data_IF_711458627983
#
_entry.id   IF_711458627983
#
_cell.length_a   1.000
_cell.length_b   1.000
_cell.length_c   1.000
_cell.angle_alpha   90.00
_cell.angle_beta   90.00
_cell.angle_gamma   90.00
#
_symmetry.space_group_name_H-M   'P 1'
#
loop_
_entity.id
_entity.type
_entity.pdbx_description
1 polymer ?
#
# COMPACT_ATOMS: atom_id res chain seq x y z
N UNK A 1 -9.00 10.90 8.22
CA UNK A 1 -8.90 10.91 6.99
C UNK A 1 -7.50 11.77 6.59
N UNK A 2 -6.04 11.65 7.32
CA UNK A 2 -5.24 12.61 7.30
C UNK A 2 -3.59 11.11 7.73
N UNK A 3 -4.10 10.32 7.17
CA UNK A 3 -3.14 8.53 7.46
C UNK A 3 -2.74 8.40 6.07
N UNK A 4 -3.10 8.44 4.97
CA UNK A 4 -2.76 7.94 3.77
C UNK A 4 -1.82 8.61 3.42
N UNK A 5 -1.53 9.73 3.11
CA UNK A 5 -0.53 10.64 2.97
C UNK A 5 0.71 10.33 3.13
N UNK A 6 0.99 10.19 4.18
CA UNK A 6 2.28 10.74 5.21
C UNK A 6 2.60 9.13 5.07
N UNK A 7 2.40 7.49 5.15
CA UNK A 7 2.46 6.62 4.96
C UNK A 7 3.66 6.11 4.15
N UNK A 8 3.81 6.40 2.89
CA UNK A 8 4.77 5.71 2.02
C UNK A 8 5.99 6.61 2.12
N UNK A 9 6.19 7.32 2.58
CA UNK A 9 7.39 8.35 2.92
C UNK A 9 8.19 7.70 3.88
N UNK A 10 7.41 7.39 5.24
CA UNK A 10 7.85 6.83 6.44
C UNK A 10 8.08 5.62 6.50
N UNK A 11 7.50 4.42 5.22
CA UNK A 11 8.18 3.54 5.22
C UNK A 11 9.23 3.11 4.34
N UNK A 12 9.40 4.34 3.48
CA UNK A 12 10.76 4.06 2.67
C UNK A 12 12.38 4.41 3.80
N UNK A 13 11.30 5.44 5.20
CA UNK A 13 12.69 5.60 6.05
C UNK A 13 12.94 4.50 6.53
N UNK A 14 11.82 3.65 7.51
CA UNK A 14 11.89 2.75 7.87
C UNK A 14 12.48 1.60 7.17
N UNK A 15 12.01 1.27 6.05
CA UNK A 15 13.03 0.43 4.83
C UNK A 15 14.48 0.23 5.25
N UNK A 16 15.23 1.44 5.36
CA UNK A 16 16.74 1.54 5.16
C UNK A 16 17.03 1.06 6.46
N UNK A 17 16.26 1.51 7.73
CA UNK A 17 16.44 1.17 9.10
C UNK A 17 16.51 -0.18 9.43
N UNK A 18 15.50 -1.00 8.97
CA UNK A 18 14.76 -2.67 8.68
C UNK A 18 16.61 -3.42 9.14
N UNK A 19 16.18 -3.91 10.33
CA UNK A 19 17.15 -4.69 10.86
C UNK A 19 17.66 -6.15 9.78
N UNK A 20 16.77 -6.74 9.20
CA UNK A 20 16.86 -7.34 8.12
C UNK A 20 15.86 -7.24 7.16
N UNK A 21 16.50 -7.27 6.10
CA UNK A 21 15.68 -7.61 4.62
C UNK A 21 14.59 -8.58 4.80
N UNK A 22 14.47 -9.70 5.20
CA UNK A 22 13.38 -10.04 5.73
C UNK A 22 12.33 -9.82 6.39
N UNK A 23 12.33 -8.97 7.29
CA UNK A 23 11.92 -8.18 8.36
C UNK A 23 10.93 -7.08 7.30
N UNK A 24 11.78 -6.53 6.52
CA UNK A 24 11.32 -5.46 5.51
C UNK A 24 10.22 -5.86 4.66
N UNK A 25 10.28 -6.84 4.10
CA UNK A 25 9.54 -7.56 3.41
C UNK A 25 8.31 -8.18 3.92
N UNK A 26 8.66 -8.50 5.68
CA UNK A 26 7.15 -8.96 6.18
C UNK A 26 6.15 -8.16 6.45
N UNK A 27 6.95 -6.85 7.01
CA UNK A 27 5.98 -5.67 7.45
C UNK A 27 5.53 -4.56 5.70
N UNK A 28 6.14 -4.80 4.97
CA UNK A 28 5.69 -4.93 3.60
C UNK A 28 4.01 -5.57 2.99
N UNK A 29 4.57 -6.69 3.81
CA UNK A 29 3.54 -7.71 3.14
C UNK A 29 2.03 -7.54 4.15
N UNK A 30 2.68 -6.89 5.42
CA UNK A 30 1.25 -6.48 6.23
C UNK A 30 0.81 -5.42 5.86
N UNK A 31 1.11 -4.25 5.09
CA UNK A 31 0.87 -2.93 4.66
C UNK A 31 -0.19 -3.14 3.51
N UNK A 32 0.58 -4.28 2.84
CA UNK A 32 -0.39 -4.81 1.58
C UNK A 32 -1.52 -5.55 1.77
N UNK A 33 -1.83 -6.44 2.94
CA UNK A 33 -2.82 -6.99 3.72
C UNK A 33 -3.93 -5.80 4.12
N UNK A 34 -3.62 -4.95 4.65
CA UNK A 34 -4.38 -4.14 5.01
C UNK A 34 -4.89 -2.62 3.91
N UNK A 35 -3.87 -2.42 2.96
CA UNK A 35 -4.49 -1.76 1.98
C UNK A 35 -5.48 -2.35 0.94
N UNK A 36 -5.21 -3.92 0.36
CA UNK A 36 -6.22 -4.67 0.27
C UNK A 36 -7.55 -4.51 0.93
N UNK A 37 -7.59 -5.08 1.95
CA UNK A 37 -8.86 -4.42 2.61
C UNK A 37 -9.77 -3.50 2.87
N UNK A 38 -8.61 -1.94 2.97
CA UNK A 38 -9.43 -0.97 2.51
C UNK A 38 -10.02 -1.07 1.19
N UNK A 39 -9.13 -1.22 0.07
CA UNK A 39 -9.61 -1.29 -1.40
C UNK A 39 -11.27 -2.18 -1.56
N UNK A 40 -11.00 -3.06 -0.50
CA UNK A 40 -12.24 -4.13 -0.90
C UNK A 40 -13.42 -3.46 -0.12
N UNK A 41 -13.23 -2.35 1.20
CA UNK A 41 -13.75 -1.81 1.78
C UNK A 41 -14.65 -0.52 1.01
N UNK A 42 -13.74 0.45 0.05
CA UNK A 42 -13.84 1.45 -0.75
C UNK A 42 -14.77 0.63 -1.64
N UNK A 43 -14.78 -0.45 -2.11
CA UNK A 43 -15.78 -0.75 -3.52
C UNK A 43 -16.50 -0.97 -3.01
N UNK A 44 -16.60 -1.57 -1.66
CA UNK A 44 -18.22 -1.82 -0.84
C UNK A 44 -18.65 -0.87 -0.64
N UNK A 45 -18.59 0.47 -0.44
CA UNK A 45 -19.35 1.52 0.05
C UNK A 45 -19.46 2.62 -1.52
N UNK A 46 -19.08 2.17 -2.60
CA UNK A 46 -19.15 2.67 -3.74
C UNK A 46 -20.55 1.71 -4.60
N UNK A 47 -20.62 0.39 -3.93
CA UNK A 47 -21.90 -0.21 -4.20
C UNK A 47 -22.76 0.31 -3.17
N UNK A 48 -22.94 0.28 -2.12
CA UNK A 48 -23.64 1.07 -1.31
C UNK A 48 -24.23 1.81 -1.21
N UNK A 49 -23.36 3.15 -1.44
CA UNK A 49 -23.80 4.06 -1.62
C UNK A 49 -24.27 4.48 -2.85
N UNK A 50 -25.03 3.70 -3.64
CA UNK A 50 -25.97 3.23 -4.86
C UNK A 50 -25.20 4.17 -6.42
N UNK A 51 -25.77 5.57 -6.35
CA UNK A 51 -25.93 6.28 -7.62
C UNK A 51 -25.32 7.77 -7.21
N UNK A 52 -24.72 8.21 -5.96
CA UNK A 52 -24.17 9.12 -5.50
C UNK A 52 -22.91 8.81 -4.52
N UNK A 53 -22.12 8.07 -5.02
CA UNK A 53 -20.75 7.63 -4.70
C UNK A 53 -19.87 9.45 -4.34
N UNK A 54 -19.59 9.33 -2.97
CA UNK A 54 -18.50 10.74 -3.17
C UNK A 54 -17.68 11.41 -4.18
N UNK A 55 -17.91 11.68 -4.58
CA UNK A 55 -16.80 12.77 -6.05
C UNK A 55 -15.51 12.33 -5.32
N UNK A 56 -15.06 12.23 -4.19
CA UNK A 56 -13.53 11.93 -3.70
C UNK A 56 -13.46 10.07 -3.67
N UNK A 57 -14.06 9.57 -4.24
CA UNK A 57 -14.60 7.76 -3.92
C UNK A 57 -13.20 7.60 -5.05
N UNK A 58 -13.66 7.79 -6.10
CA UNK A 58 -13.00 7.30 -7.56
C UNK A 58 -11.26 7.93 -7.36
N UNK A 59 -10.99 8.78 -7.05
CA UNK A 59 -9.62 9.44 -6.74
C UNK A 59 -9.07 8.82 -5.80
N UNK A 60 -9.75 8.97 -4.17
CA UNK A 60 -9.24 7.76 -3.36
C UNK A 60 -9.03 6.17 -3.71
N UNK A 61 -9.80 5.56 -4.55
CA UNK A 61 -9.49 4.13 -5.29
C UNK A 61 -8.49 4.06 -5.65
N UNK A 62 -7.93 5.07 -6.72
CA UNK A 62 -6.90 5.36 -7.67
C UNK A 62 -5.76 5.35 -6.45
N UNK A 63 -5.46 5.62 -6.20
CA UNK A 63 -4.11 6.34 -4.86
C UNK A 63 -3.97 4.99 -4.24
N UNK A 64 -5.16 3.93 -3.33
CA UNK A 64 -4.99 3.31 -3.09
C UNK A 64 -4.53 2.05 -4.04
N UNK A 65 -4.73 1.80 -5.35
CA UNK A 65 -4.21 1.07 -6.22
C UNK A 65 -2.96 1.81 -6.97
N UNK A 66 -2.46 2.98 -6.63
CA UNK A 66 -0.94 3.25 -6.93
C UNK A 66 -0.33 2.81 -5.74
N UNK A 67 -0.68 2.93 -4.86
CA UNK A 67 -0.08 2.35 -3.64
C UNK A 67 0.30 1.12 -3.40
N UNK A 68 -0.81 0.36 -3.92
CA UNK A 68 -0.83 -0.98 -3.79
C UNK A 68 0.74 -1.71 -4.78
N UNK A 69 0.86 -0.79 -6.01
CA UNK A 69 1.62 -1.04 -6.87
C UNK A 69 3.08 -0.68 -6.45
N UNK A 70 3.13 0.53 -5.97
CA UNK A 70 4.58 0.62 -5.27
C UNK A 70 5.20 -0.32 -4.24
N UNK A 71 3.91 -0.72 -3.15
CA UNK A 71 4.80 -1.59 -2.39
C UNK A 71 5.17 -3.48 -3.12
N UNK A 72 4.09 -3.50 -4.02
CA UNK A 72 4.41 -4.75 -4.61
C UNK A 72 5.75 -4.44 -5.44
N UNK A 73 5.90 -3.76 -5.89
CA UNK A 73 7.21 -3.19 -6.44
C UNK A 73 8.59 -3.23 -5.83
N UNK A 74 8.33 -2.49 -4.63
CA UNK A 74 9.25 -1.89 -3.32
C UNK A 74 9.65 -3.85 -2.85
N UNK A 75 9.13 -4.43 -2.75
CA UNK A 75 8.87 -6.32 -2.14
C UNK A 75 10.04 -6.64 -3.08
N UNK A 76 9.21 -6.63 -4.43
CA UNK A 76 9.63 -7.39 -6.11
C UNK A 76 11.80 -6.79 -5.84
N UNK A 77 11.85 -5.40 -5.64
CA UNK A 77 13.25 -4.69 -5.66
C UNK A 77 13.92 -5.32 -4.64
N UNK A 78 13.23 -5.32 -3.44
CA UNK A 78 13.70 -5.99 -2.43
C UNK A 78 13.99 -7.67 -2.17
N UNK A 79 13.50 -8.02 -3.45
CA UNK A 79 13.69 -9.59 -3.19
C UNK A 79 15.31 -10.10 -4.52
N UNK A 80 15.05 -8.92 -5.32
CA UNK A 80 15.98 -8.92 -6.64
C UNK A 80 17.68 -8.83 -5.80
N UNK A 81 17.46 -7.79 -5.53
CA UNK A 81 18.89 -7.44 -5.30
C UNK A 81 19.94 -7.93 -3.77
N UNK A 82 19.30 -8.81 -3.93
CA UNK A 82 19.97 -10.39 -3.04
C UNK A 82 20.66 -11.37 -3.71
N UNK A 83 20.07 -11.05 -5.26
CA UNK A 83 21.19 -12.15 -5.66
C UNK A 83 22.48 -11.29 -6.48
N UNK A 84 23.51 -10.97 -5.64
CA UNK A 84 24.80 -10.33 -6.17
C UNK A 84 25.38 -12.13 -5.84
N UNK A 85 25.76 -13.16 -7.16
CA UNK A 85 26.91 -13.57 -7.35
C UNK A 85 27.88 -13.25 -7.15
#
# INVERSE_FOLDING_TARGET
MVRSGTFPALNYGEAQSAESRSDFIHKLKVVLKELRETSISLKIIQRTEGSEPPEILPSVMQECEELISIFVRSIVTSRAGGKKS
#
